data_IF_811743843768
#
_entry.id   IF_811743843768
#
_cell.length_a   1.000
_cell.length_b   1.000
_cell.length_c   1.000
_cell.angle_alpha   90.00
_cell.angle_beta   90.00
_cell.angle_gamma   90.00
#
_symmetry.space_group_name_H-M   'P 1'
#
loop_
_entity.id
_entity.type
_entity.pdbx_description
1 polymer ?
#
# COMPACT_ATOMS: atom_id res chain seq x y z
N UNK A 1 -30.70 9.66 20.85
CA UNK A 1 -29.95 8.61 18.96
C UNK A 1 -29.29 9.95 18.57
N UNK A 2 -27.78 9.70 18.45
CA UNK A 2 -27.15 10.78 17.18
C UNK A 2 -27.63 10.74 16.06
N UNK A 3 -27.85 11.81 14.81
CA UNK A 3 -28.55 11.97 13.89
C UNK A 3 -27.43 11.15 13.39
N UNK A 4 -28.24 10.54 12.45
CA UNK A 4 -27.28 9.25 11.38
C UNK A 4 -26.83 10.43 10.35
N UNK A 5 -25.90 10.99 9.72
CA UNK A 5 -25.34 11.45 8.54
C UNK A 5 -25.59 11.11 7.43
N UNK A 6 -26.54 10.83 6.86
CA UNK A 6 -26.74 9.83 5.72
C UNK A 6 -26.33 10.50 4.37
N UNK A 7 -25.10 11.94 4.40
CA UNK A 7 -24.50 11.97 3.66
C UNK A 7 -23.41 10.97 3.02
N UNK A 8 -22.54 10.44 3.93
CA UNK A 8 -21.22 9.54 3.60
C UNK A 8 -21.85 8.02 4.21
N UNK A 9 -21.96 7.23 3.13
CA UNK A 9 -21.88 5.87 3.96
C UNK A 9 -20.31 5.20 3.79
N UNK A 10 -19.49 5.99 3.86
CA UNK A 10 -18.13 5.52 4.58
C UNK A 10 -17.41 5.28 5.80
N UNK A 11 -18.66 6.14 6.57
CA UNK A 11 -18.56 6.31 8.29
C UNK A 11 -18.02 4.73 9.45
N UNK A 12 -18.16 3.76 8.09
CA UNK A 12 -17.75 2.12 8.61
C UNK A 12 -16.59 1.61 8.28
N UNK A 13 -15.64 1.67 7.67
CA UNK A 13 -14.38 1.42 6.68
C UNK A 13 -14.22 0.23 7.39
N UNK A 14 -13.80 0.37 8.67
CA UNK A 14 -13.11 -0.24 9.52
C UNK A 14 -14.26 -1.21 10.76
N UNK A 15 -14.82 -2.36 10.01
CA UNK A 15 -15.90 -2.78 11.46
C UNK A 15 -14.86 -3.55 12.18
N UNK A 16 -13.92 -4.29 12.31
CA UNK A 16 -13.23 -5.05 12.90
C UNK A 16 -12.09 -4.96 13.57
N UNK A 17 -11.71 -5.33 14.75
CA UNK A 17 -10.44 -5.11 15.00
C UNK A 17 -9.86 -4.11 16.57
N UNK A 18 -9.53 -4.47 17.80
CA UNK A 18 -8.88 -3.52 18.61
C UNK A 18 -8.20 -2.29 17.77
N UNK A 19 -8.30 -1.06 18.88
CA UNK A 19 -7.36 0.37 17.88
C UNK A 19 -5.89 -0.68 18.55
N UNK A 20 -5.49 -0.93 19.43
CA UNK A 20 -4.18 -1.64 19.84
C UNK A 20 -3.95 -2.33 18.42
N UNK A 21 -4.48 -3.42 18.04
CA UNK A 21 -3.65 -3.67 16.81
C UNK A 21 -3.42 -2.91 15.88
N UNK A 22 -4.21 -1.96 15.20
CA UNK A 22 -4.41 -1.53 14.37
C UNK A 22 -3.37 -0.34 14.46
N UNK A 23 -3.23 0.09 15.46
CA UNK A 23 -1.69 0.93 15.86
C UNK A 23 -0.74 0.17 16.13
N UNK A 24 -0.73 -1.37 16.78
CA UNK A 24 0.58 -2.03 16.20
C UNK A 24 0.99 -2.41 15.23
N UNK A 25 0.31 -2.50 14.37
CA UNK A 25 0.34 -2.37 12.53
C UNK A 25 0.97 -1.65 11.95
N UNK A 26 0.67 -0.06 12.26
CA UNK A 26 0.92 1.14 11.93
C UNK A 26 2.34 1.31 12.23
N UNK A 27 2.53 0.82 13.34
CA UNK A 27 4.03 1.30 14.49
C UNK A 27 5.08 -0.08 13.47
N UNK A 28 4.72 -1.29 13.47
CA UNK A 28 5.31 -2.15 12.63
C UNK A 28 5.95 -1.50 11.21
N UNK A 29 4.71 -1.38 10.60
CA UNK A 29 4.65 -1.11 9.40
C UNK A 29 5.79 0.32 9.43
N UNK A 30 5.58 1.28 9.65
CA UNK A 30 6.89 2.92 9.73
C UNK A 30 8.12 1.66 10.65
N UNK A 31 8.29 1.08 11.26
CA UNK A 31 9.38 0.47 11.68
C UNK A 31 10.29 -0.36 10.46
N UNK A 32 9.07 -1.21 10.08
CA UNK A 32 10.33 -2.20 8.98
C UNK A 32 10.56 -1.22 7.47
N UNK A 33 9.57 0.03 7.36
CA UNK A 33 10.17 0.71 6.40
C UNK A 33 10.95 1.73 6.74
N UNK A 34 11.36 1.88 7.63
CA UNK A 34 12.49 2.88 8.51
C UNK A 34 13.84 1.85 8.56
N UNK A 35 13.87 0.66 8.96
CA UNK A 35 14.83 -0.35 9.47
C UNK A 35 15.51 -0.71 7.91
N UNK A 36 14.62 -0.98 6.80
CA UNK A 36 14.95 -1.23 5.28
C UNK A 36 15.40 -0.20 4.63
N UNK A 37 15.20 1.20 4.78
CA UNK A 37 15.31 2.28 4.12
C UNK A 37 16.99 2.69 5.10
N UNK A 38 17.09 2.31 6.34
CA UNK A 38 18.45 2.61 7.01
C UNK A 38 19.39 1.50 6.59
N UNK A 39 19.54 0.42 6.92
CA UNK A 39 20.00 -0.96 6.31
C UNK A 39 20.07 -0.82 5.31
N UNK A 40 19.60 -0.60 3.99
CA UNK A 40 20.08 -0.36 2.85
C UNK A 40 20.44 0.51 2.78
N UNK A 41 20.88 1.80 3.01
CA UNK A 41 21.71 3.14 2.63
C UNK A 41 23.33 2.75 3.29
N UNK A 42 23.20 2.21 4.96
CA UNK A 42 24.37 1.52 5.64
C UNK A 42 24.95 0.30 4.44
N UNK A 43 23.97 -0.08 3.75
CA UNK A 43 25.20 -1.79 3.49
C UNK A 43 25.70 -0.86 2.47
N UNK A 44 25.33 0.27 1.64
CA UNK A 44 25.98 1.13 0.18
C UNK A 44 26.62 1.43 0.74
N UNK A 45 26.78 2.67 2.14
CA UNK A 45 27.62 3.08 2.75
C UNK A 45 29.20 2.30 2.90
N UNK A 46 28.78 1.20 3.56
CA UNK A 46 30.42 0.23 4.18
C UNK A 46 30.69 -1.02 2.77
N UNK A 47 29.88 -0.73 1.63
CA UNK A 47 30.52 -2.07 0.76
C UNK A 47 30.06 -2.87 1.38
N UNK A 48 29.12 -3.45 2.33
CA UNK A 48 29.03 -5.22 2.32
C UNK A 48 27.75 -5.61 2.19
N UNK A 49 27.64 -5.37 1.27
CA UNK A 49 26.31 -5.90 -0.12
C UNK A 49 26.71 -7.15 0.00
N UNK A 50 25.61 -8.29 0.68
CA UNK A 50 25.80 -9.94 0.28
C UNK A 50 24.85 -9.95 -0.91
N UNK A 51 25.27 -11.25 -1.57
CA UNK A 51 24.16 -11.56 -2.69
C UNK A 51 23.05 -12.08 -2.28
N UNK A 52 23.01 -12.66 -0.64
CA UNK A 52 21.83 -12.91 -0.48
C UNK A 52 20.65 -11.31 0.10
N UNK A 53 21.72 -10.75 0.87
CA UNK A 53 20.69 -8.88 1.17
C UNK A 53 19.95 -8.62 -0.40
N UNK A 54 20.87 -8.83 -1.58
CA UNK A 54 20.49 -7.88 -2.98
C UNK A 54 19.13 -8.96 -3.40
N UNK A 55 19.43 -10.35 -2.94
CA UNK A 55 17.72 -11.57 -3.57
C UNK A 55 16.71 -10.94 -2.04
N UNK A 56 17.19 -10.52 -0.99
CA UNK A 56 15.96 -10.51 -0.59
C UNK A 56 15.42 -9.64 -0.30
N UNK A 57 16.07 -8.02 -0.31
CA UNK A 57 15.51 -6.78 -0.29
C UNK A 57 14.13 -6.70 -1.14
N UNK A 58 14.30 -7.07 -2.52
CA UNK A 58 13.34 -6.81 -3.21
C UNK A 58 11.73 -7.83 -3.08
N UNK A 59 12.12 -9.15 -2.14
CA UNK A 59 11.09 -10.19 -1.57
C UNK A 59 10.51 -9.26 -0.32
N UNK A 60 11.53 -8.74 0.68
CA UNK A 60 10.77 -8.17 1.60
C UNK A 60 10.20 -6.47 1.58
N UNK A 61 10.45 -5.82 0.50
CA UNK A 61 9.54 -4.75 -0.05
C UNK A 61 8.32 -5.27 -0.15
N UNK A 62 8.19 -6.31 -1.15
CA UNK A 62 6.82 -6.44 -1.75
C UNK A 62 5.93 -7.16 -0.61
N UNK A 63 6.61 -8.48 0.26
CA UNK A 63 6.00 -8.90 1.32
C UNK A 63 5.12 -7.88 1.90
N UNK A 64 5.99 -6.64 2.69
CA UNK A 64 5.52 -5.91 4.00
C UNK A 64 4.09 -5.42 2.98
N UNK A 65 4.57 -4.45 1.80
CA UNK A 65 2.88 -3.90 0.81
C UNK A 65 1.88 -4.65 1.04
N UNK A 66 2.42 -6.18 0.82
CA UNK A 66 1.44 -7.23 0.18
C UNK A 66 0.71 -7.73 1.78
N UNK A 67 1.37 -7.73 2.85
CA UNK A 67 0.64 -8.49 4.32
C UNK A 67 -0.26 -7.13 4.70
N UNK A 68 0.37 -5.60 4.47
CA UNK A 68 -0.56 -4.54 5.22
C UNK A 68 -1.85 -4.70 4.29
N UNK A 69 -1.36 -4.57 2.92
CA UNK A 69 -2.58 -4.55 2.26
C UNK A 69 -3.63 -5.29 2.49
N UNK A 70 -3.42 -6.51 2.75
CA UNK A 70 -4.34 -7.78 3.01
C UNK A 70 -4.75 -7.15 4.08
N UNK A 71 -3.99 -7.11 5.19
CA UNK A 71 -4.50 -6.53 6.85
C UNK A 71 -5.59 -5.78 6.51
N UNK A 72 -5.42 -5.11 5.99
CA UNK A 72 -6.33 -3.52 5.67
C UNK A 72 -7.65 -3.52 5.50
N UNK A 73 -7.99 -4.83 4.11
CA UNK A 73 -8.99 -5.51 3.40
C UNK A 73 -9.79 -6.45 4.56
N UNK A 74 -8.75 -7.10 5.42
CA UNK A 74 -9.36 -7.79 6.66
C UNK A 74 -10.02 -6.67 7.91
N UNK A 75 -9.26 -5.90 7.71
CA UNK A 75 -9.84 -4.90 9.04
C UNK A 75 -11.01 -4.10 8.52
N UNK A 76 -11.16 -3.85 7.21
CA UNK A 76 -11.81 -2.68 6.29
C UNK A 76 -13.52 -3.60 6.17
N UNK A 77 -13.56 -5.06 5.99
CA UNK A 77 -14.74 -6.33 6.29
C UNK A 77 -14.83 -6.04 4.54
N UNK A 78 -14.23 -5.92 3.76
CA UNK A 78 -14.43 -6.34 2.94
C UNK A 78 -15.22 -5.27 2.22
N UNK A 79 -14.55 -3.73 1.98
CA UNK A 79 -15.28 -2.65 1.52
C UNK A 79 -15.12 -2.32 -0.20
N UNK A 80 -16.02 -2.32 -0.86
CA UNK A 80 -15.72 -1.79 -2.58
C UNK A 80 -14.34 -1.05 -2.40
N UNK A 81 -14.51 -0.04 -1.67
CA UNK A 81 -13.45 1.43 -1.71
C UNK A 81 -12.69 1.15 -1.65
N UNK A 82 -12.08 -0.23 -0.48
CA UNK A 82 -10.50 -0.71 -0.26
C UNK A 82 -10.36 -1.54 -1.05
N UNK A 83 -11.27 -2.67 -1.18
CA UNK A 83 -10.93 -3.78 -1.95
C UNK A 83 -10.46 -3.18 -3.33
N UNK A 84 -10.92 -2.67 -4.58
CA UNK A 84 -10.84 -2.66 -5.98
C UNK A 84 -8.95 -2.11 -6.35
N UNK A 85 -9.25 -0.85 -5.04
CA UNK A 85 -7.88 -0.32 -5.80
C UNK A 85 -6.80 -1.51 -5.17
N UNK A 86 -6.93 -1.66 -3.88
CA UNK A 86 -5.86 -2.91 -3.44
C UNK A 86 -5.66 -4.15 -4.51
N UNK A 87 -6.78 -4.26 -4.81
CA UNK A 87 -6.67 -5.70 -5.75
C UNK A 87 -6.20 -5.28 -7.22
N UNK A 88 -6.07 -4.26 -7.56
CA UNK A 88 -5.34 -2.87 -8.87
C UNK A 88 -3.83 -3.55 -8.16
N UNK A 89 -3.52 -3.00 -7.28
CA UNK A 89 -2.24 -2.85 -6.84
C UNK A 89 -1.52 -4.06 -6.65
N UNK A 90 -2.16 -5.28 -6.47
CA UNK A 90 -1.56 -6.69 -5.74
C UNK A 90 -1.54 -7.54 -7.46
N UNK A 91 -2.75 -7.24 -8.14
CA UNK A 91 -2.61 -7.80 -9.67
C UNK A 91 -1.34 -7.24 -10.38
N UNK A 92 -1.10 -6.04 -9.98
CA UNK A 92 0.15 -5.68 -11.01
C UNK A 92 1.28 -5.90 -10.57
N UNK A 93 1.15 -5.75 -9.15
CA UNK A 93 2.69 -6.10 -8.48
C UNK A 93 2.77 -7.82 -8.81
N UNK A 94 2.23 -8.73 -9.05
CA UNK A 94 1.98 -9.78 -9.28
C UNK A 94 2.38 -9.83 -10.79
N UNK A 95 1.73 -9.36 -12.25
CA UNK A 95 2.09 -9.43 -13.02
C UNK A 95 3.22 -8.43 -13.75
N UNK A 96 3.85 -7.80 -13.24
CA UNK A 96 5.09 -6.87 -13.32
C UNK A 96 6.07 -7.71 -12.99
N UNK A 97 5.84 -8.37 -11.68
CA UNK A 97 6.99 -9.26 -11.31
C UNK A 97 7.51 -10.61 -12.25
N UNK A 98 6.28 -11.45 -12.33
CA UNK A 98 6.48 -12.42 -13.61
C UNK A 98 7.02 -12.12 -14.97
N UNK A 99 6.26 -10.52 -15.35
CA UNK A 99 6.70 -10.04 -16.90
C UNK A 99 8.15 -9.83 -16.82
N UNK A 100 8.59 -9.48 -15.44
CA UNK A 100 10.62 -9.36 -15.29
C UNK A 100 10.74 -10.77 -15.15
N UNK A 101 10.65 -11.01 -14.25
CA UNK A 101 11.37 -12.65 -14.61
C UNK A 101 11.20 -13.53 -16.06
N UNK A 102 9.83 -13.66 -17.02
CA UNK A 102 10.19 -13.84 -17.84
C UNK A 102 10.84 -13.34 -19.03
N UNK A 103 11.29 -11.69 -19.17
CA UNK A 103 11.98 -11.18 -20.03
C UNK A 103 13.46 -11.48 -19.26
N UNK A 104 13.55 -11.81 -18.03
CA UNK A 104 15.37 -11.97 -17.44
C UNK A 104 16.37 -10.61 -17.93
N UNK A 105 17.13 -11.13 -18.29
CA UNK A 105 18.28 -9.81 -18.73
C UNK A 105 17.69 -8.64 -19.58
N UNK A 106 16.60 -8.56 -20.30
CA UNK A 106 16.43 -7.52 -21.11
C UNK A 106 15.32 -6.68 -20.42
N UNK A 107 14.92 -7.43 -19.74
CA UNK A 107 14.03 -6.46 -17.95
C UNK A 107 14.37 -5.19 -17.95
N UNK A 108 15.58 -5.41 -17.59
CA UNK A 108 16.88 -4.65 -17.51
C UNK A 108 17.17 -3.66 -18.48
N UNK A 109 16.80 -3.56 -19.76
CA UNK A 109 16.57 -2.51 -20.42
C UNK A 109 15.33 -1.64 -20.79
N UNK A 110 14.51 -1.68 -20.07
CA UNK A 110 12.81 -1.47 -19.82
C UNK A 110 13.46 -0.20 -18.82
N UNK A 111 13.44 1.13 -19.36
CA UNK A 111 13.55 2.01 -18.76
C UNK A 111 11.92 2.39 -17.64
N UNK A 112 12.47 2.18 -16.22
CA UNK A 112 11.33 2.28 -15.33
C UNK A 112 10.78 4.34 -15.31
N UNK A 113 9.39 4.20 -16.04
CA UNK A 113 8.98 5.74 -15.71
C UNK A 113 8.85 6.05 -14.22
N UNK A 114 8.96 7.65 -14.29
CA UNK A 114 8.95 8.58 -13.16
C UNK A 114 7.70 7.98 -12.28
N UNK A 115 6.49 7.77 -13.39
CA UNK A 115 5.07 7.63 -12.39
C UNK A 115 5.32 6.19 -11.86
N UNK A 116 6.49 5.11 -11.79
CA UNK A 116 6.57 4.24 -11.10
C UNK A 116 7.17 4.69 -9.76
N UNK A 117 8.20 5.65 -9.53
CA UNK A 117 8.23 6.57 -8.47
C UNK A 117 7.27 6.56 -7.63
N UNK A 118 5.90 7.50 -8.44
CA UNK A 118 4.91 8.22 -7.73
C UNK A 118 4.21 7.49 -7.01
N UNK A 119 3.83 6.29 -7.67
CA UNK A 119 2.79 4.84 -7.15
C UNK A 119 3.47 4.15 -6.11
N UNK A 120 4.99 4.09 -5.77
CA UNK A 120 5.60 3.77 -4.53
C UNK A 120 5.15 4.33 -3.44
N UNK A 121 5.60 5.61 -3.50
CA UNK A 121 5.10 6.36 -2.87
C UNK A 121 4.36 6.72 -2.19
N UNK A 122 2.82 6.33 -3.12
CA UNK A 122 1.67 6.96 -2.77
C UNK A 122 0.97 5.36 -1.94
N UNK A 123 1.15 4.50 -2.56
CA UNK A 123 1.23 3.05 -1.37
C UNK A 123 1.94 3.46 0.12
N UNK A 124 3.09 4.09 -0.17
CA UNK A 124 3.86 3.87 1.42
C UNK A 124 2.98 4.73 2.35
N UNK A 125 2.54 5.82 1.42
CA UNK A 125 2.02 7.01 2.41
C UNK A 125 0.16 6.61 2.82
N UNK A 126 -0.45 5.62 2.16
CA UNK A 126 -1.85 5.74 1.79
C UNK A 126 -2.11 4.49 3.08
N UNK A 127 -1.00 3.30 3.05
CA UNK A 127 -1.21 2.49 3.74
C UNK A 127 -1.03 2.54 5.48
N UNK A 128 0.05 3.50 6.26
CA UNK A 128 -0.52 4.42 7.90
C UNK A 128 -1.72 5.17 7.30
N UNK A 129 -1.99 5.88 6.55
CA UNK A 129 -2.78 6.73 6.68
C UNK A 129 -4.42 6.08 7.03
N UNK A 130 -4.41 4.25 6.26
CA UNK A 130 -5.84 3.88 6.15
C UNK A 130 -5.81 3.46 7.46
N UNK A 131 -4.70 2.84 8.39
CA UNK A 131 -4.38 2.06 9.85
C UNK A 131 -4.84 3.04 10.72
N UNK A 132 -4.31 4.60 10.70
CA UNK A 132 -4.50 5.68 11.69
C UNK A 132 -6.28 5.64 11.48
N UNK A 133 -6.65 5.70 10.31
CA UNK A 133 -8.06 6.03 9.75
C UNK A 133 -9.01 4.62 10.59
N UNK A 134 -8.69 3.86 10.88
CA UNK A 134 -9.35 2.51 11.12
C UNK A 134 -9.04 2.59 12.90
N UNK A 135 -8.29 2.91 13.51
CA UNK A 135 -7.77 2.91 14.78
C UNK A 135 -8.01 4.31 15.11
N UNK A 136 -8.83 5.16 14.58
CA UNK A 136 -9.13 6.46 15.05
C UNK A 136 -10.99 6.27 15.10
N UNK A 137 -11.43 5.49 14.17
CA UNK A 137 -12.71 5.10 13.98
C UNK A 137 -13.24 3.99 14.93
N UNK A 138 -11.92 2.94 15.52
CA UNK A 138 -12.75 1.74 16.53
C UNK A 138 -12.58 2.60 17.91
N UNK A 139 -11.73 3.68 17.77
CA UNK A 139 -11.71 4.73 19.07
C UNK A 139 -13.12 5.79 19.35
N UNK A 140 -13.28 5.78 18.36
CA UNK A 140 -14.85 6.73 18.37
C UNK A 140 -15.99 5.74 18.45
N UNK A 141 -16.12 4.72 18.32
CA UNK A 141 -17.04 3.69 18.79
C UNK A 141 -17.22 3.37 20.19
N UNK A 142 -15.80 2.98 20.54
CA UNK A 142 -15.53 1.89 21.72
C UNK A 142 -15.43 2.82 23.19
N UNK A 143 -14.69 4.78 22.73
CA UNK A 143 -14.64 5.26 23.58
C UNK A 143 -13.66 5.08 24.53
N UNK A 144 -12.33 4.71 24.32
CA UNK A 144 -11.03 3.87 25.01
C UNK A 144 -10.18 4.88 25.18
N UNK A 145 -10.71 6.19 24.40
CA UNK A 145 -9.60 7.39 24.31
C UNK A 145 -10.18 8.92 24.84
N UNK A 146 -9.53 9.23 26.10
CA UNK A 146 -9.81 11.00 27.04
C UNK A 146 -9.83 11.62 25.63
N UNK A 147 -10.65 11.80 24.69
CA UNK A 147 -10.41 13.24 23.32
C UNK A 147 -11.94 13.36 23.48
N UNK A 148 -11.99 14.68 23.00
CA UNK A 148 -13.38 15.11 22.79
C UNK A 148 -13.99 14.64 21.97
N UNK A 149 -15.45 14.21 21.88
CA UNK A 149 -16.36 13.62 20.33
C UNK A 149 -16.08 14.24 19.11
N UNK A 150 -15.92 15.45 19.27
CA UNK A 150 -15.48 16.05 18.12
C UNK A 150 -14.68 16.41 17.21
N UNK A 151 -13.48 16.34 18.32
CA UNK A 151 -12.08 16.54 17.30
C UNK A 151 -12.18 14.85 16.87
N UNK A 152 -12.30 13.96 17.31
CA UNK A 152 -12.69 12.38 16.91
C UNK A 152 -13.44 12.15 15.35
N UNK A 153 -14.57 12.97 15.37
CA UNK A 153 -15.11 12.67 14.44
C UNK A 153 -14.46 13.52 13.12
N UNK A 154 -13.72 15.05 12.95
CA UNK A 154 -13.38 15.54 12.45
C UNK A 154 -12.13 15.08 12.12
N UNK A 155 -11.10 14.26 13.02
CA UNK A 155 -9.94 13.75 12.60
C UNK A 155 -9.91 11.94 12.10
N UNK A 156 -11.16 11.69 12.85
CA UNK A 156 -11.72 10.25 11.71
C UNK A 156 -11.84 10.54 10.05
N UNK A 157 -12.70 11.44 10.20
CA UNK A 157 -13.39 11.82 8.91
C UNK A 157 -12.17 12.06 7.66
N UNK A 158 -11.47 13.11 8.36
CA UNK A 158 -10.16 13.63 7.57
C UNK A 158 -9.27 12.22 6.94
N UNK A 159 -8.94 11.56 8.18
CA UNK A 159 -8.07 10.57 7.91
C UNK A 159 -8.38 9.46 7.09
N UNK A 160 -9.80 8.76 6.89
CA UNK A 160 -10.56 7.97 6.24
C UNK A 160 -10.60 8.27 4.86
N UNK A 161 -10.84 9.95 4.28
CA UNK A 161 -10.96 10.70 3.26
C UNK A 161 -9.21 10.47 2.58
N UNK A 162 -8.49 11.33 3.58
CA UNK A 162 -7.52 11.19 2.74
C UNK A 162 -7.09 9.50 2.60
N UNK A 163 -6.98 8.52 3.03
CA UNK A 163 -6.87 7.09 3.02
C UNK A 163 -7.04 6.87 1.87
N UNK A 164 -8.63 6.66 1.53
CA UNK A 164 -9.50 6.38 0.07
C UNK A 164 -9.23 6.95 -1.02
N UNK A 165 -8.65 8.39 -1.03
CA UNK A 165 -8.18 9.26 -2.29
C UNK A 165 -6.79 8.95 -2.43
N UNK A 166 -5.96 8.22 -1.46
CA UNK A 166 -4.48 8.16 -1.27
C UNK A 166 -4.27 6.83 -2.35
N UNK A 167 -5.27 5.78 -1.91
CA UNK A 167 -5.07 4.21 -2.45
C UNK A 167 -5.75 4.56 -3.44
N UNK A 168 -6.78 5.17 -3.54
CA UNK A 168 -7.46 5.01 -5.20
C UNK A 168 -6.20 5.61 -6.20
N UNK A 169 -5.58 6.98 -5.83
CA UNK A 169 -4.91 7.39 -6.41
C UNK A 169 -3.50 6.29 -6.81
N UNK A 170 -3.08 5.47 -5.46
CA UNK A 170 -1.85 4.57 -6.14
C UNK A 170 -2.43 3.65 -6.50
N UNK A 171 -3.75 2.97 -6.61
CA UNK A 171 -4.25 2.15 -8.07
C UNK A 171 -4.30 2.58 -8.87
N UNK A 172 -4.65 3.42 -9.52
CA UNK A 172 -4.32 4.09 -10.37
C UNK A 172 -3.47 4.16 -11.30
N UNK A 173 -2.17 5.00 -10.78
CA UNK A 173 -0.76 4.89 -10.97
C UNK A 173 -0.46 3.36 -11.09
N UNK A 174 -1.01 2.84 -10.58
CA UNK A 174 -0.06 1.32 -10.50
C UNK A 174 -0.91 0.36 -11.67
N UNK A 175 -2.23 0.67 -12.41
CA UNK A 175 -2.75 0.24 -13.55
C UNK A 175 -1.96 0.90 -14.61
N UNK A 176 -1.85 2.75 -14.90
CA UNK A 176 -0.98 2.85 -15.46
C UNK A 176 0.11 2.90 -15.58
N UNK A 177 0.91 2.57 -14.73
CA UNK A 177 2.71 2.08 -14.98
C UNK A 177 2.72 0.49 -15.37
N UNK A 178 1.50 -0.12 -14.54
CA UNK A 178 1.64 -1.57 -15.39
C UNK A 178 1.36 -1.62 -16.88
N UNK A 179 0.07 -1.13 -17.40
CA UNK A 179 0.08 -1.00 -18.35
C UNK A 179 1.14 -0.26 -19.78
N UNK A 180 1.65 0.63 -19.02
CA UNK A 180 2.91 1.33 -19.88
C UNK A 180 3.92 -0.17 -19.91
N UNK A 181 4.69 -0.73 -18.62
CA UNK A 181 5.44 -1.91 -18.96
C UNK A 181 5.05 -2.99 -19.64
N UNK A 182 3.98 -3.37 -19.73
CA UNK A 182 3.10 -4.21 -20.67
C UNK A 182 3.64 -3.56 -22.18
N UNK A 183 3.09 -2.29 -22.67
CA UNK A 183 3.41 -1.74 -23.58
C UNK A 183 4.62 -1.83 -24.42
N UNK A 184 5.76 -1.78 -23.06
CA UNK A 184 7.37 -1.35 -23.52
C UNK A 184 7.62 -3.26 -23.68
N UNK A 185 6.99 -4.21 -22.85
CA UNK A 185 7.47 -5.63 -23.38
C UNK A 185 6.89 -5.83 -24.45
N UNK A 186 5.58 -5.88 -25.19
CA UNK A 186 5.29 -6.34 -26.34
C UNK A 186 5.67 -6.31 -27.22
N UNK A 187 6.99 -5.64 -27.90
CA UNK A 187 7.92 -6.64 -28.69
C UNK A 187 8.95 -7.37 -28.60
N UNK A 188 9.16 -7.84 -27.13
CA UNK A 188 10.05 -9.00 -26.64
C UNK A 188 8.64 -10.48 -26.56
N UNK A 189 7.68 -9.98 -26.01
CA UNK A 189 5.81 -10.89 -26.28
C UNK A 189 6.04 -11.66 -27.67
N UNK A 190 5.79 -10.60 -28.51
CA UNK A 190 5.51 -10.98 -30.14
C UNK A 190 6.95 -12.33 -30.45
N UNK A 191 6.44 -13.30 -30.78
CA UNK A 191 7.14 -14.10 -31.45
C UNK A 191 7.58 -13.65 -32.70
N UNK A 192 9.23 -13.44 -32.72
CA UNK A 192 9.91 -13.05 -34.16
C UNK A 192 9.12 -14.65 -35.02
N UNK A 193 8.53 -14.20 -35.90
CA UNK A 193 8.51 -15.35 -37.05
C UNK A 193 9.94 -15.52 -37.47
N UNK A 194 10.31 -17.02 -36.95
CA UNK A 194 11.37 -17.16 -38.05
C UNK A 194 11.15 -17.22 -39.29
#
# INVERSE_FOLDING_TARGET
>A
RPPRSTLFPYTTLFRSGPSILQITLFTLFILAALTDFIDGRLARAWGQESNFGRMLDPIADKAMVVIALAIIVGLSGIHPLILFPIAFILLREVFVSGLREFLGSEASTLKVTYLAKWKTTAQMVAIPVLLIAGALEFEARHGMFWVSPSFHASTEWLFSTAGIVLIWAAGLLTVLTGLDYLHKAMPFLRDRKR
#
